data_IF_275232621397
#
_entry.id   IF_275232621397
#
_cell.length_a   1.000
_cell.length_b   1.000
_cell.length_c   1.000
_cell.angle_alpha   90.00
_cell.angle_beta   90.00
_cell.angle_gamma   90.00
#
_symmetry.space_group_name_H-M   'P 1'
#
loop_
_entity.id
_entity.type
_entity.pdbx_description
1 polymer ?
#
# COMPACT_ATOMS: atom_id res chain seq x y z
N UNK A 1 4.83 -31.16 16.80
CA UNK A 1 3.33 -30.53 15.82
C UNK A 1 3.68 -29.17 15.49
N UNK A 2 4.50 -28.11 14.98
CA UNK A 2 4.75 -26.76 14.99
C UNK A 2 3.36 -26.52 14.32
N UNK A 3 2.00 -26.18 15.16
CA UNK A 3 1.09 -25.76 14.35
C UNK A 3 0.20 -24.57 14.72
N UNK A 4 0.74 -23.77 15.50
CA UNK A 4 0.06 -22.16 15.76
C UNK A 4 0.37 -21.00 15.54
N UNK A 5 1.56 -20.83 15.62
CA UNK A 5 2.46 -19.92 15.60
C UNK A 5 2.29 -19.20 14.03
N UNK A 6 2.43 -20.15 13.25
CA UNK A 6 2.30 -19.49 11.65
C UNK A 6 0.76 -18.65 11.18
N UNK A 7 -0.15 -19.79 11.44
CA UNK A 7 -1.63 -19.28 11.48
C UNK A 7 -1.89 -17.97 11.88
N UNK A 8 -1.50 -17.60 13.32
CA UNK A 8 -2.01 -16.01 13.41
C UNK A 8 -0.94 -15.31 12.83
N UNK A 9 0.39 -15.56 12.50
CA UNK A 9 1.24 -14.54 11.17
C UNK A 9 0.32 -14.18 9.97
N UNK A 10 -0.27 -15.40 9.59
CA UNK A 10 -1.13 -15.58 8.12
C UNK A 10 -2.65 -15.03 8.13
N UNK A 11 -3.06 -14.91 9.32
CA UNK A 11 -4.65 -14.18 9.80
C UNK A 11 -4.11 -12.68 9.77
N UNK A 12 -3.08 -12.11 10.57
CA UNK A 12 -2.25 -10.71 10.45
C UNK A 12 -2.35 -10.07 9.45
N UNK A 13 -1.57 -11.20 8.28
CA UNK A 13 -1.36 -10.93 7.12
C UNK A 13 -2.41 -10.66 5.98
N UNK A 14 -3.27 -11.45 6.46
CA UNK A 14 -4.17 -11.45 5.21
C UNK A 14 -5.53 -10.38 6.17
N UNK A 15 -5.76 -9.74 7.10
CA UNK A 15 -6.19 -8.70 7.53
C UNK A 15 -5.53 -7.75 7.06
N UNK A 16 -4.12 -7.60 7.37
CA UNK A 16 -3.30 -6.08 6.16
C UNK A 16 -3.49 -6.03 5.22
N UNK A 17 -3.32 -7.00 4.35
CA UNK A 17 -3.61 -7.18 2.99
C UNK A 17 -5.28 -6.73 2.68
N UNK A 18 -5.98 -6.82 3.47
CA UNK A 18 -7.44 -6.78 3.43
C UNK A 18 -7.80 -5.10 3.37
N UNK A 19 -7.33 -4.47 4.84
CA UNK A 19 -6.95 -3.34 5.11
C UNK A 19 -6.64 -2.28 3.31
N UNK A 20 -5.18 -2.95 3.17
CA UNK A 20 -4.62 -2.08 2.32
C UNK A 20 -5.42 -1.99 0.41
N UNK A 21 -5.62 -3.29 0.89
CA UNK A 21 -6.41 -3.54 -0.50
C UNK A 21 -8.02 -2.55 -0.54
N UNK A 22 -9.17 -2.70 0.49
CA UNK A 22 -9.53 -1.52 0.51
C UNK A 22 -9.79 -0.27 0.56
N UNK A 23 -8.26 0.54 0.90
CA UNK A 23 -8.20 1.41 1.05
C UNK A 23 -7.46 1.96 -0.27
N UNK A 24 -6.80 1.47 -0.90
CA UNK A 24 -6.71 1.20 -2.66
C UNK A 24 -7.48 1.67 -3.50
N UNK A 25 -8.68 0.47 -3.34
CA UNK A 25 -9.57 0.29 -4.02
C UNK A 25 -10.57 1.40 -4.01
N UNK A 26 -10.86 1.85 -2.57
CA UNK A 26 -11.54 3.22 -2.38
C UNK A 26 -10.99 3.93 -3.11
N UNK A 27 -9.55 4.28 -3.13
CA UNK A 27 -9.41 5.64 -3.70
C UNK A 27 -8.97 5.65 -5.25
N UNK A 28 -8.47 4.59 -5.63
CA UNK A 28 -8.83 4.10 -7.11
C UNK A 28 -10.12 4.28 -7.89
N UNK A 29 -11.05 3.16 -7.23
CA UNK A 29 -12.24 3.22 -7.79
C UNK A 29 -13.18 4.76 -7.18
N UNK A 30 -12.59 5.95 -6.30
CA UNK A 30 -13.43 6.69 -6.04
C UNK A 30 -14.79 7.54 -6.77
N UNK A 31 -14.39 7.98 -7.55
CA UNK A 31 -15.34 8.11 -8.76
C UNK A 31 -16.29 7.58 -9.04
N UNK A 32 -15.91 6.28 -9.66
CA UNK A 32 -17.50 5.40 -9.89
C UNK A 32 -17.97 5.00 -8.38
N UNK A 33 -17.66 4.57 -7.33
CA UNK A 33 -18.10 4.14 -5.97
C UNK A 33 -19.07 5.64 -5.97
N UNK A 34 -18.87 6.80 -6.09
CA UNK A 34 -19.76 8.25 -5.99
C UNK A 34 -20.56 7.58 -6.92
N UNK A 35 -20.72 7.40 -8.47
CA UNK A 35 -22.01 7.38 -8.87
C UNK A 35 -22.59 5.88 -8.57
N UNK A 36 -22.11 4.97 -8.03
CA UNK A 36 -22.92 4.29 -7.68
C UNK A 36 -23.88 4.50 -6.31
N UNK A 37 -23.25 5.05 -5.86
CA UNK A 37 -23.78 5.04 -4.73
C UNK A 37 -24.75 6.74 -4.72
N UNK A 38 -24.71 7.25 -6.12
CA UNK A 38 -25.76 8.13 -6.67
C UNK A 38 -27.46 7.32 -7.01
N UNK A 39 -26.93 6.06 -7.83
CA UNK A 39 -27.72 5.45 -8.24
C UNK A 39 -28.76 5.11 -7.83
N UNK A 40 -29.78 5.00 -8.70
CA UNK A 40 -31.07 4.69 -8.17
C UNK A 40 -31.44 3.44 -7.03
N UNK A 41 -30.86 2.12 -7.79
CA UNK A 41 -30.39 0.62 -6.85
C UNK A 41 -30.03 0.81 -6.00
N UNK A 42 -29.20 1.83 -5.52
CA UNK A 42 -28.02 1.98 -4.62
C UNK A 42 -28.69 2.92 -3.59
N UNK A 43 -29.52 3.38 -2.98
CA UNK A 43 -30.44 3.74 -1.95
C UNK A 43 -30.77 3.04 -0.72
N UNK A 44 -30.84 1.82 -0.70
CA UNK A 44 -31.51 1.18 0.37
C UNK A 44 -30.61 1.32 1.33
N UNK A 45 -30.95 0.71 2.00
CA UNK A 45 -30.29 0.67 3.68
C UNK A 45 -28.80 -0.51 3.68
N UNK A 46 -29.43 -1.34 2.81
CA UNK A 46 -28.26 -2.66 2.82
C UNK A 46 -27.33 -2.68 1.65
N UNK A 47 -27.32 -1.04 0.89
CA UNK A 47 -26.87 -1.24 -0.44
C UNK A 47 -25.25 -0.79 0.06
N UNK A 48 -24.69 0.02 1.27
CA UNK A 48 -23.48 0.34 1.39
C UNK A 48 -22.77 -0.92 2.12
N UNK A 49 -23.72 -1.72 3.14
CA UNK A 49 -22.96 -2.85 3.45
C UNK A 49 -22.65 -3.90 1.78
N UNK A 50 -23.65 -4.44 1.40
CA UNK A 50 -23.61 -5.23 0.23
C UNK A 50 -22.40 -4.34 -0.72
N UNK A 51 -21.90 -3.43 -0.73
CA UNK A 51 -21.13 -2.56 -1.37
C UNK A 51 -19.58 -3.49 -0.77
N UNK A 52 -19.46 -3.01 0.92
CA UNK A 52 -18.33 -3.04 1.64
C UNK A 52 -17.80 -4.90 1.55
N UNK A 53 -19.37 -5.45 1.37
CA UNK A 53 -18.92 -6.77 1.06
C UNK A 53 -18.48 -7.65 -0.07
N UNK A 54 -18.93 -6.90 -1.05
CA UNK A 54 -18.35 -7.31 -2.47
C UNK A 54 -16.85 -6.71 -2.84
N UNK A 55 -16.26 -5.69 -2.19
CA UNK A 55 -15.20 -5.07 -1.86
C UNK A 55 -14.21 -5.94 -1.68
N UNK A 56 -14.49 -6.48 -0.06
CA UNK A 56 -13.93 -7.59 0.79
C UNK A 56 -13.64 -8.58 0.04
N UNK A 57 -14.63 -9.19 -0.58
CA UNK A 57 -15.01 -10.85 -1.07
C UNK A 57 -14.18 -10.65 -2.47
N UNK A 58 -13.23 -9.36 -2.84
CA UNK A 58 -12.55 -8.87 -3.89
C UNK A 58 -11.16 -9.34 -3.53
N UNK A 59 -10.86 -9.35 -2.70
CA UNK A 59 -9.71 -10.03 -1.80
C UNK A 59 -9.46 -11.75 -1.80
N UNK A 60 -10.53 -12.34 -2.39
CA UNK A 60 -10.43 -13.77 -2.65
C UNK A 60 -9.36 -13.72 -4.04
N UNK A 61 -9.32 -13.16 -4.56
CA UNK A 61 -9.40 -13.29 -5.83
C UNK A 61 -7.38 -13.31 -5.38
N UNK A 62 -6.78 -12.90 -4.44
CA UNK A 62 -5.29 -13.33 -4.66
C UNK A 62 -5.30 -14.41 -3.85
N UNK A 63 -3.90 -15.32 -4.24
CA UNK A 63 -3.62 -16.48 -2.73
C UNK A 63 -2.83 -15.55 -2.01
N UNK A 64 -2.81 -16.11 -1.04
CA UNK A 64 -1.84 -16.02 0.29
C UNK A 64 -0.69 -15.92 -0.11
N UNK A 65 -0.20 -16.62 -1.12
CA UNK A 65 1.52 -16.01 -1.24
C UNK A 65 1.94 -14.71 -2.48
N UNK A 66 0.51 -14.47 -3.07
CA UNK A 66 0.57 -13.43 -3.79
C UNK A 66 0.45 -12.05 -2.78
N UNK A 67 -0.84 -11.81 -1.87
CA UNK A 67 -1.16 -11.20 -0.37
C UNK A 67 0.39 -11.02 -0.02
N UNK A 68 0.99 -11.88 0.28
CA UNK A 68 2.37 -11.64 1.18
C UNK A 68 3.42 -10.91 -0.25
N UNK A 69 3.56 -11.27 -1.22
CA UNK A 69 4.62 -11.01 -2.08
C UNK A 69 3.98 -8.64 -2.10
N UNK A 70 2.77 -8.62 -2.31
CA UNK A 70 2.04 -7.41 -2.24
C UNK A 70 2.28 -6.66 -1.04
N UNK A 71 2.33 -7.07 -0.10
CA UNK A 71 2.78 -6.59 1.03
C UNK A 71 4.05 -6.32 1.43
N UNK A 72 5.10 -7.23 1.26
CA UNK A 72 6.41 -7.03 1.16
C UNK A 72 7.45 -6.34 -0.12
N UNK A 73 6.41 -6.43 -1.34
CA UNK A 73 6.66 -5.10 -2.20
C UNK A 73 6.31 -3.70 -1.78
N UNK A 74 5.14 -3.35 -1.07
CA UNK A 74 4.93 -2.33 -0.35
C UNK A 74 5.78 -1.77 0.53
N UNK A 75 6.41 -3.02 1.54
CA UNK A 75 7.41 -2.47 2.50
C UNK A 75 8.71 -1.67 1.79
N UNK A 76 8.76 -2.53 1.20
CA UNK A 76 10.34 -2.14 0.06
C UNK A 76 10.21 -0.98 -0.57
N UNK A 77 9.09 -0.85 -1.46
CA UNK A 77 8.50 0.50 -1.93
C UNK A 77 8.84 2.11 -0.96
N UNK A 78 8.24 1.76 0.44
CA UNK A 78 8.13 2.74 1.68
C UNK A 78 9.24 2.74 2.24
N UNK A 79 10.24 2.34 1.94
CA UNK A 79 11.62 2.27 2.48
C UNK A 79 12.55 2.78 1.43
N UNK A 80 12.23 2.79 0.20
CA UNK A 80 13.14 3.38 -1.28
C UNK A 80 13.11 4.84 -1.25
N UNK A 81 12.14 5.23 -0.72
CA UNK A 81 11.48 7.00 -0.94
C UNK A 81 12.46 7.78 0.24
N UNK A 82 12.80 6.93 1.21
CA UNK A 82 13.97 7.90 2.22
C UNK A 82 15.18 7.68 2.07
N UNK A 83 15.64 7.22 0.81
CA UNK A 83 17.02 6.75 0.72
C UNK A 83 17.38 8.06 -0.59
N UNK A 84 16.96 9.03 -0.78
CA UNK A 84 16.87 9.96 -2.16
C UNK A 84 17.38 11.42 -1.86
N UNK A 85 17.17 11.23 -0.27
CA UNK A 85 17.78 13.38 0.29
C UNK A 85 19.20 13.43 0.61
N UNK A 86 20.12 12.74 0.00
CA UNK A 86 21.34 12.44 0.44
C UNK A 86 22.51 12.27 -0.51
N UNK A 87 22.91 13.13 -1.64
CA UNK A 87 24.45 13.41 -2.35
C UNK A 87 23.97 14.40 -3.04
N UNK A 88 25.18 15.59 -2.44
CA UNK A 88 25.98 15.93 -3.62
C UNK A 88 26.22 17.80 -3.23
N UNK A 89 26.78 17.84 -2.38
CA UNK A 89 27.17 19.20 -1.99
C UNK A 89 28.39 19.58 -0.98
N UNK A 90 29.42 19.18 -1.90
CA UNK A 90 30.50 19.73 -1.17
C UNK A 90 31.87 19.06 -2.49
N UNK A 91 31.94 20.02 -3.00
CA UNK A 91 33.90 19.77 -4.04
C UNK A 91 33.55 21.68 -4.28
N UNK A 92 34.21 22.28 -3.35
CA UNK A 92 35.08 24.08 -3.68
C UNK A 92 36.23 23.93 -3.20
N UNK A 93 37.17 23.12 -3.64
CA UNK A 93 38.81 22.93 -3.60
C UNK A 93 38.83 24.51 -4.49
N UNK A 94 38.90 25.27 -3.05
CA UNK A 94 39.57 26.72 -3.42
C UNK A 94 40.71 26.82 -3.43
N UNK A 95 41.68 26.58 -4.84
CA UNK A 95 43.15 27.15 -5.21
C UNK A 95 43.68 27.84 -4.62
N UNK A 96 44.30 28.03 -2.92
CA UNK A 96 45.23 28.62 -2.69
C UNK A 96 46.41 29.27 -3.85
N UNK A 97 46.71 30.36 -4.16
CA UNK A 97 47.62 30.58 -4.78
C UNK A 97 48.92 30.76 -3.86
N UNK A 98 49.96 30.05 -3.62
CA UNK A 98 51.01 30.10 -3.00
C UNK A 98 52.54 29.99 -4.20
N UNK A 99 52.94 31.00 -4.26
CA UNK A 99 54.06 31.14 -4.97
C UNK A 99 54.73 32.21 -4.52
N UNK A 100 55.79 31.86 -3.71
CA UNK A 100 57.25 33.06 -3.06
C UNK A 100 57.84 32.63 -4.14
N UNK A 101 58.60 34.12 -4.69
CA UNK A 101 59.92 34.27 -4.50
C UNK A 101 60.20 35.47 -5.42
#
# INVERSE_FOLDING_TARGET
MPSRKNDKDDATASADFTSYYLQRATMEFGEDLDKIRGADDFKGRDALPMLIQSLQQGTSMFSAADRKRIMDARERGSRSEAASDDCDGERSKSDGSENGS
#
